data_IF_825881518008
#
_entry.id   IF_825881518008
#
_cell.length_a   1.000
_cell.length_b   1.000
_cell.length_c   1.000
_cell.angle_alpha   90.00
_cell.angle_beta   90.00
_cell.angle_gamma   90.00
#
_symmetry.space_group_name_H-M   'P 1'
#
loop_
_entity.id
_entity.type
_entity.pdbx_description
1 polymer ?
#
# COMPACT_ATOMS: atom_id res chain seq x y z
N UNK A 1 10.77 13.84 -5.43
CA UNK A 1 10.23 12.97 -5.72
C UNK A 1 10.16 11.29 -5.37
N UNK A 2 9.67 11.04 -4.61
CA UNK A 2 9.66 9.51 -4.34
C UNK A 2 9.73 8.38 -5.14
N UNK A 3 9.07 8.35 -6.14
CA UNK A 3 8.72 7.46 -7.27
C UNK A 3 10.11 7.33 -7.93
N UNK A 4 11.12 8.57 -8.36
CA UNK A 4 11.75 8.63 -9.05
C UNK A 4 13.19 8.91 -7.79
N UNK A 5 13.13 8.67 -6.33
CA UNK A 5 14.10 8.25 -5.56
C UNK A 5 14.79 7.01 -5.16
N UNK A 6 14.15 6.02 -6.12
CA UNK A 6 14.70 4.92 -6.36
C UNK A 6 14.69 3.85 -5.09
N UNK A 7 14.26 4.17 -3.88
CA UNK A 7 14.32 3.83 -2.38
C UNK A 7 14.04 2.16 -2.38
N UNK A 8 12.95 2.13 -3.53
CA UNK A 8 11.99 0.98 -3.39
C UNK A 8 11.54 0.22 -4.79
N UNK A 9 11.78 -0.63 -5.44
CA UNK A 9 11.46 -1.01 -6.89
C UNK A 9 10.45 -0.81 -7.36
N UNK A 10 9.35 -1.37 -6.17
CA UNK A 10 7.90 -1.48 -6.40
C UNK A 10 7.11 0.12 -5.53
N UNK A 11 8.10 1.27 -5.42
CA UNK A 11 7.32 2.67 -4.96
C UNK A 11 6.07 2.97 -5.92
N UNK A 12 6.32 3.08 -7.05
CA UNK A 12 5.10 3.25 -7.64
C UNK A 12 3.77 2.69 -7.81
N UNK A 13 4.01 1.19 -7.72
CA UNK A 13 3.32 0.25 -7.92
C UNK A 13 2.12 0.11 -6.48
N UNK A 14 3.24 0.68 -4.84
CA UNK A 14 2.54 0.89 -3.82
C UNK A 14 1.78 2.00 -3.49
N UNK A 15 2.50 2.97 -3.79
CA UNK A 15 1.46 4.38 -3.87
C UNK A 15 0.41 4.60 -4.69
N UNK A 16 0.15 3.93 -5.51
CA UNK A 16 -1.13 3.25 -6.23
C UNK A 16 -1.80 2.42 -5.67
N UNK A 17 -1.79 1.65 -5.23
CA UNK A 17 -2.49 0.71 -4.65
C UNK A 17 -2.86 1.48 -3.48
N UNK A 18 -2.37 1.98 -2.61
CA UNK A 18 -2.65 2.99 -1.08
C UNK A 18 -3.69 3.70 -1.18
N UNK A 19 -3.06 4.64 -2.74
CA UNK A 19 -4.02 6.18 -2.52
C UNK A 19 -5.04 5.49 -3.36
N UNK A 20 -4.96 4.53 -4.48
CA UNK A 20 -6.40 4.06 -5.00
C UNK A 20 -6.44 2.33 -5.19
N UNK A 21 -6.55 2.14 -4.34
CA UNK A 21 -7.00 0.71 -3.97
C UNK A 21 -8.32 0.07 -5.05
N UNK A 22 -7.76 -0.69 -5.50
CA UNK A 22 -8.88 -1.59 -6.31
C UNK A 22 -10.39 -1.79 -5.52
N UNK A 23 -11.20 -1.47 -6.28
CA UNK A 23 -12.85 -1.78 -5.92
C UNK A 23 -13.23 -3.05 -6.55
N UNK A 24 -13.94 -3.84 -4.95
CA UNK A 24 -14.23 -5.33 -5.27
C UNK A 24 -15.60 -5.20 -5.50
N UNK A 25 -16.78 -4.00 -4.96
CA UNK A 25 -18.22 -4.23 -5.45
C UNK A 25 -18.35 -2.47 -5.35
N UNK A 26 -19.52 -2.64 -6.41
CA UNK A 26 -20.52 -1.19 -6.24
C UNK A 26 -21.87 -2.40 -5.89
N UNK A 27 -22.33 -1.60 -4.60
CA UNK A 27 -23.69 -1.99 -3.91
C UNK A 27 -23.97 -3.39 -3.27
N UNK A 28 -24.28 -2.99 -1.75
CA UNK A 28 -24.52 -1.60 -0.65
C UNK A 28 -23.84 -0.87 -0.85
N UNK A 29 -22.86 -1.72 -0.29
CA UNK A 29 -21.22 -0.72 0.38
C UNK A 29 -20.26 -0.55 -0.76
N UNK A 30 -19.75 -0.05 -1.21
CA UNK A 30 -18.22 -0.69 -1.94
C UNK A 30 -17.17 -0.79 -0.72
N UNK A 31 -17.05 -2.10 -1.72
CA UNK A 31 -15.38 -2.70 -0.90
C UNK A 31 -13.83 -2.53 -1.88
N UNK A 32 -13.13 -1.86 -0.55
CA UNK A 32 -11.31 -1.97 -1.63
C UNK A 32 -10.86 -3.16 -1.13
N UNK A 33 -10.12 -3.42 -1.81
CA UNK A 33 -9.09 -4.28 -1.73
C UNK A 33 -7.47 -3.30 -1.55
N UNK A 34 -6.95 -3.28 -0.12
CA UNK A 34 -6.07 -2.60 0.21
C UNK A 34 -4.19 -3.49 -0.34
N UNK A 35 -3.62 -2.78 -0.06
CA UNK A 35 -2.29 -3.59 -0.21
C UNK A 35 -2.14 -4.70 0.80
N UNK A 36 -1.58 -5.27 0.93
CA UNK A 36 -1.34 -6.74 1.88
C UNK A 36 -0.18 -5.74 2.40
N UNK A 37 -0.09 -5.75 4.26
CA UNK A 37 0.91 -5.54 4.86
C UNK A 37 2.26 -5.76 4.81
N UNK A 38 2.37 -6.75 4.55
CA UNK A 38 3.83 -7.46 3.85
C UNK A 38 4.45 -6.25 2.88
N UNK A 39 3.53 -5.83 1.49
CA UNK A 39 3.98 -4.97 0.81
C UNK A 39 4.30 -3.31 1.51
N UNK A 40 3.51 -3.10 2.11
CA UNK A 40 3.63 -1.81 3.48
C UNK A 40 5.29 -1.57 3.62
N UNK A 41 5.63 -2.60 4.64
CA UNK A 41 6.52 -3.32 5.25
C UNK A 41 7.82 -3.18 3.99
N UNK A 42 7.74 -3.60 3.32
CA UNK A 42 8.97 -3.88 2.09
C UNK A 42 9.16 -2.15 1.60
N UNK A 43 8.06 -1.73 1.44
CA UNK A 43 7.99 -0.09 0.77
C UNK A 43 8.64 0.27 1.87
N UNK A 44 8.49 0.41 3.13
CA UNK A 44 8.57 1.00 4.54
C UNK A 44 10.03 0.91 4.76
N UNK A 45 10.75 -0.25 4.76
CA UNK A 45 12.20 -0.47 4.40
C UNK A 45 13.15 0.14 3.35
N UNK A 46 12.48 0.91 2.63
CA UNK A 46 13.44 1.16 1.24
C UNK A 46 13.06 2.39 1.36
N UNK A 47 11.93 3.03 1.47
CA UNK A 47 11.46 4.37 1.68
C UNK A 47 11.31 5.63 2.55
N UNK A 48 11.16 4.34 3.60
CA UNK A 48 10.62 4.74 5.36
C UNK A 48 11.24 6.25 5.67
N UNK A 49 12.64 6.32 5.75
CA UNK A 49 13.53 7.65 6.33
C UNK A 49 12.99 8.97 5.12
N UNK A 50 12.65 8.36 4.32
CA UNK A 50 12.58 10.07 2.87
C UNK A 50 10.82 10.33 2.86
N UNK A 51 10.15 10.17 3.43
CA UNK A 51 8.60 10.08 3.67
C UNK A 51 8.65 11.20 4.82
N UNK A 52 7.72 12.89 4.40
CA UNK A 52 6.75 13.69 5.32
C UNK A 52 6.44 12.76 6.34
N UNK A 53 6.50 13.18 7.66
CA UNK A 53 5.20 12.77 8.26
C UNK A 53 3.95 12.87 8.40
N UNK A 54 3.30 13.29 7.37
CA UNK A 54 2.22 13.09 6.79
C UNK A 54 1.82 12.11 6.58
N UNK A 55 3.22 11.93 5.67
CA UNK A 55 2.36 10.42 4.81
C UNK A 55 2.95 9.26 5.64
N UNK A 56 3.72 9.56 6.67
CA UNK A 56 4.60 8.50 7.22
C UNK A 56 3.12 8.08 8.01
N UNK A 57 2.08 8.90 8.71
CA UNK A 57 0.91 9.01 9.41
C UNK A 57 -0.32 8.37 8.53
N UNK A 58 -0.33 8.52 6.99
CA UNK A 58 -1.39 8.37 6.00
C UNK A 58 -0.71 6.73 5.82
N UNK A 59 0.30 6.00 5.75
CA UNK A 59 0.59 4.86 5.71
C UNK A 59 0.93 3.81 6.16
N UNK A 60 0.77 4.12 7.42
CA UNK A 60 0.73 3.43 8.88
C UNK A 60 0.34 1.64 8.20
N UNK A 61 1.46 0.89 8.39
CA UNK A 61 1.33 -0.43 7.90
C UNK A 61 0.69 -1.22 8.95
N UNK A 62 0.24 -0.73 9.91
CA UNK A 62 -1.06 -1.79 11.00
C UNK A 62 -2.20 -1.72 10.31
N UNK A 63 -2.75 -0.08 9.02
CA UNK A 63 -4.00 -0.14 8.95
C UNK A 63 -3.93 -1.46 7.57
N UNK A 64 -3.21 -2.06 7.27
CA UNK A 64 -3.16 -2.86 6.41
C UNK A 64 -3.35 -4.32 6.48
N UNK A 65 -4.37 -5.07 6.02
CA UNK A 65 -4.70 -6.59 6.41
C UNK A 65 -3.48 -7.80 5.72
N UNK A 66 -3.64 -8.40 6.30
CA UNK A 66 -2.12 -9.57 6.47
C UNK A 66 -3.36 -10.59 5.06
N UNK A 67 -2.34 -11.19 4.49
CA UNK A 67 -2.43 -12.06 3.54
C UNK A 67 -3.12 -13.66 3.90
N UNK A 68 -4.03 -13.88 3.78
CA UNK A 68 -4.55 -15.28 4.44
C UNK A 68 -4.79 -15.83 2.54
N UNK A 69 -5.54 -15.36 1.83
CA UNK A 69 -6.06 -16.28 0.82
C UNK A 69 -6.29 -15.02 -0.23
N UNK A 70 -6.56 -15.64 -1.74
CA UNK A 70 -6.83 -14.97 -2.86
C UNK A 70 -8.26 -13.78 -2.63
N UNK A 71 -7.85 -12.58 -2.22
CA UNK A 71 -8.76 -11.57 -2.02
C UNK A 71 -8.87 -10.74 -0.87
N UNK A 72 -8.16 -11.46 0.29
CA UNK A 72 -8.17 -10.59 1.57
C UNK A 72 -7.52 -9.17 1.34
N UNK A 73 -6.34 -9.33 0.23
CA UNK A 73 -5.33 -7.68 0.05
C UNK A 73 -4.66 -8.39 -1.20
N UNK A 74 -4.74 -7.04 -1.76
CA UNK A 74 -3.47 -7.21 -2.67
C UNK A 74 -2.11 -7.52 -2.66
N UNK A 75 -1.59 -8.24 -3.64
CA UNK A 75 0.17 -8.39 -3.16
C UNK A 75 0.47 -7.68 -3.91
N UNK A 76 2.28 -7.46 -3.64
CA UNK A 76 3.40 -6.81 -4.64
C UNK A 76 2.96 -7.70 -6.12
N UNK A 77 2.83 -7.07 -6.95
CA UNK A 77 2.40 -7.20 -8.35
C UNK A 77 3.42 -8.16 -8.81
#
# INVERSE_FOLDING_TARGET
ELVDSECYRLAYDFVCQALQPKCISQEPEATYQMPCRSFCREFWSGCGSRLPERIKKALDCSNYPEYIDEGSCRPKP
#
